data_IF_096067315102
#
_entry.id   IF_096067315102
#
_cell.length_a   1.000
_cell.length_b   1.000
_cell.length_c   1.000
_cell.angle_alpha   90.00
_cell.angle_beta   90.00
_cell.angle_gamma   90.00
#
_symmetry.space_group_name_H-M   'P 1'
#
loop_
_entity.id
_entity.type
_entity.pdbx_description
1 polymer ?
#
# COMPACT_ATOMS: atom_id res chain seq x y z
N UNK A 1 -2.59 -17.65 12.29
CA UNK A 1 -3.52 -16.40 13.16
C UNK A 1 -3.91 -15.15 12.67
N UNK A 2 -5.68 -15.29 12.63
CA UNK A 2 -5.81 -14.35 12.02
C UNK A 2 -5.36 -12.76 12.63
N UNK A 3 -4.75 -11.85 12.25
CA UNK A 3 -4.57 -10.19 12.08
C UNK A 3 -5.82 -10.10 11.88
N UNK A 4 -6.20 -8.85 12.70
CA UNK A 4 -7.77 -8.21 12.41
C UNK A 4 -7.48 -7.36 10.94
N UNK A 5 -8.84 -6.68 10.66
CA UNK A 5 -8.84 -5.71 9.41
C UNK A 5 -7.40 -5.95 8.21
N UNK A 6 -6.91 -7.36 8.24
CA UNK A 6 -6.07 -7.23 7.25
C UNK A 6 -6.95 -8.14 5.80
N UNK A 7 -6.41 -6.76 4.49
CA UNK A 7 -6.84 -7.32 3.20
C UNK A 7 -5.28 -7.32 2.37
N UNK A 8 -5.65 -8.46 1.61
CA UNK A 8 -4.25 -8.87 0.21
C UNK A 8 -4.56 -8.32 -0.96
N UNK A 9 -3.92 -8.39 -1.96
CA UNK A 9 -3.97 -7.60 -3.16
C UNK A 9 -2.61 -8.18 -3.90
N UNK A 10 -2.80 -9.02 -5.01
CA UNK A 10 -1.45 -9.12 -5.91
C UNK A 10 -0.94 -7.92 -6.66
N UNK A 11 0.14 -7.87 -6.52
CA UNK A 11 0.74 -6.28 -7.29
C UNK A 11 1.89 -6.86 -8.22
N UNK A 12 2.60 -6.03 -8.87
CA UNK A 12 3.17 -6.42 -9.90
C UNK A 12 3.65 -7.36 -10.23
N UNK A 13 2.75 -8.47 -10.46
CA UNK A 13 2.09 -10.01 -11.04
C UNK A 13 2.85 -10.50 -10.32
N UNK A 14 3.45 -10.90 -9.17
CA UNK A 14 3.92 -12.00 -8.32
C UNK A 14 4.23 -11.30 -7.07
N UNK A 15 3.81 -10.47 -6.44
CA UNK A 15 4.09 -9.86 -5.04
C UNK A 15 2.49 -9.98 -4.50
N UNK A 16 2.45 -10.46 -3.21
CA UNK A 16 1.03 -10.60 -2.45
C UNK A 16 1.31 -9.93 -1.53
N UNK A 17 0.86 -8.67 -1.82
CA UNK A 17 1.23 -7.67 -0.30
C UNK A 17 -0.17 -7.50 0.70
N UNK A 18 0.38 -7.34 1.81
CA UNK A 18 -0.83 -7.51 2.87
C UNK A 18 -0.81 -6.50 3.88
N UNK A 19 -2.11 -5.82 3.35
CA UNK A 19 -2.64 -4.25 4.11
C UNK A 19 -3.13 -4.64 5.49
N UNK A 20 -2.80 -3.20 6.29
CA UNK A 20 -3.81 -3.27 7.44
C UNK A 20 -4.94 -1.84 6.81
N UNK A 21 -6.05 -2.97 7.56
CA UNK A 21 -7.37 -2.09 6.66
C UNK A 21 -7.30 -2.54 5.45
N UNK A 22 -8.36 -2.03 4.18
CA UNK A 22 -8.42 -1.66 2.86
C UNK A 22 -8.03 -0.82 2.07
N UNK A 23 -7.26 -0.65 1.38
CA UNK A 23 -6.02 -0.07 0.13
C UNK A 23 -7.46 1.06 -0.33
N UNK A 24 -8.94 1.32 -0.97
CA UNK A 24 -9.50 2.05 -1.14
C UNK A 24 -10.02 2.49 -0.13
N UNK A 25 -9.99 2.42 1.34
CA UNK A 25 -10.08 3.82 2.29
C UNK A 25 -9.00 4.01 3.11
N UNK A 26 -7.78 3.93 2.48
CA UNK A 26 -6.77 4.75 2.95
C UNK A 26 -6.04 3.81 4.08
N UNK A 27 -6.12 2.32 3.80
CA UNK A 27 -5.19 1.15 4.47
C UNK A 27 -3.56 1.47 3.81
N UNK A 28 -3.19 0.73 4.36
CA UNK A 28 -1.40 0.48 4.48
C UNK A 28 -0.73 -0.63 4.10
N UNK A 29 0.07 -1.09 3.48
CA UNK A 29 0.59 -1.83 3.25
C UNK A 29 1.51 -2.31 4.88
N UNK A 30 2.14 -3.48 5.10
CA UNK A 30 2.43 -3.98 6.31
C UNK A 30 3.85 -5.01 6.25
N UNK A 31 3.34 -5.96 5.20
CA UNK A 31 4.18 -7.22 4.42
C UNK A 31 4.06 -7.29 3.45
N UNK A 32 4.75 -8.18 2.50
CA UNK A 32 4.54 -8.48 1.14
C UNK A 32 5.11 -9.83 0.91
N UNK A 33 4.86 -10.95 0.24
CA UNK A 33 5.80 -11.85 -0.23
C UNK A 33 5.78 -12.10 -1.79
N UNK A 34 7.19 -12.73 -2.18
CA UNK A 34 7.68 -13.11 -3.61
C UNK A 34 6.97 -14.61 -3.70
N UNK A 35 5.59 -14.42 -4.86
CA UNK A 35 5.13 -15.81 -4.78
C UNK A 35 6.50 -16.50 -5.86
N UNK A 36 6.41 -15.91 -6.81
CA UNK A 36 7.82 -16.55 -8.00
C UNK A 36 9.28 -16.99 -7.15
N UNK A 37 9.65 -16.16 -6.25
CA UNK A 37 10.83 -16.46 -5.58
C UNK A 37 12.11 -16.24 -6.12
N UNK A 38 11.81 -15.37 -7.56
CA UNK A 38 12.88 -14.66 -8.67
C UNK A 38 13.63 -13.05 -7.86
N UNK A 39 12.80 -12.64 -6.99
CA UNK A 39 13.10 -11.48 -6.06
C UNK A 39 14.53 -12.11 -5.09
N UNK A 40 14.69 -9.97 -4.39
CA UNK A 40 15.93 -10.29 -3.70
C UNK A 40 15.44 -10.99 -2.25
N UNK A 41 14.47 -11.00 -2.03
CA UNK A 41 13.69 -11.67 -0.79
C UNK A 41 12.17 -12.65 -0.86
N UNK A 42 12.24 -13.32 0.23
CA UNK A 42 10.62 -14.27 0.14
C UNK A 42 9.96 -13.24 0.69
N UNK A 43 9.99 -12.44 1.85
CA UNK A 43 9.23 -11.96 2.53
C UNK A 43 10.03 -10.45 3.07
N UNK A 44 8.70 -9.44 3.00
CA UNK A 44 9.13 -8.21 3.75
C UNK A 44 8.51 -7.85 4.24
N UNK A 45 8.66 -6.87 4.71
CA UNK A 45 7.95 -6.26 6.33
C UNK A 45 8.41 -5.16 6.99
N UNK A 46 7.71 -3.95 7.63
CA UNK A 46 7.84 -3.04 8.15
C UNK A 46 8.06 -3.20 9.87
N UNK A 47 9.56 -3.10 9.98
CA UNK A 47 9.73 -3.71 11.67
C UNK A 47 10.11 -2.68 12.30
N UNK A 48 9.68 -1.46 12.11
CA UNK A 48 9.93 0.07 12.78
C UNK A 48 11.25 0.14 13.09
N UNK A 49 11.91 1.28 13.70
CA UNK A 49 13.21 2.20 13.38
C UNK A 49 14.01 1.38 14.36
N UNK A 50 13.32 1.20 15.69
CA UNK A 50 13.79 0.42 16.47
C UNK A 50 14.30 -1.15 16.69
N UNK A 51 13.90 -1.98 15.51
CA UNK A 51 14.09 -3.32 15.27
C UNK A 51 15.08 -3.44 13.87
N UNK A 52 15.28 -2.11 13.25
CA UNK A 52 15.49 -2.46 12.03
C UNK A 52 17.26 -2.56 11.97
N UNK A 53 18.04 -1.94 12.94
CA UNK A 53 18.99 -2.50 12.67
C UNK A 53 19.49 -3.91 13.28
N UNK A 54 19.14 -4.55 14.34
CA UNK A 54 18.95 -5.55 15.11
C UNK A 54 18.98 -6.65 14.36
N UNK A 55 17.67 -6.68 13.00
CA UNK A 55 17.36 -7.37 12.71
C UNK A 55 18.44 -7.82 10.85
N UNK A 56 19.15 -6.12 11.03
CA UNK A 56 20.21 -6.45 9.67
C UNK A 56 21.37 -6.95 10.16
N UNK A 57 21.60 -7.29 11.64
CA UNK A 57 22.69 -8.06 12.09
C UNK A 57 22.62 -9.62 11.62
N UNK A 58 21.69 -10.13 11.42
CA UNK A 58 21.22 -11.15 11.22
C UNK A 58 21.46 -11.72 9.53
N UNK A 59 22.13 -12.66 9.54
CA UNK A 59 22.45 -13.32 8.35
C UNK A 59 20.95 -13.75 7.64
N UNK A 60 20.60 -13.26 5.98
CA UNK A 60 20.14 -13.43 5.50
C UNK A 60 18.38 -12.45 5.49
N UNK A 61 19.20 -11.05 6.08
CA UNK A 61 17.93 -10.51 6.30
C UNK A 61 18.23 -8.88 5.91
N UNK A 62 18.10 -8.14 5.35
CA UNK A 62 18.91 -7.41 4.11
C UNK A 62 17.25 -5.84 4.26
N UNK A 63 18.52 -5.07 4.23
CA UNK A 63 17.47 -3.96 3.65
C UNK A 63 16.31 -4.13 2.68
N UNK A 64 15.21 -3.50 2.80
CA UNK A 64 13.96 -3.79 1.76
C UNK A 64 14.66 -2.55 0.56
N UNK A 65 15.07 -3.34 -0.54
CA UNK A 65 15.05 -2.21 -1.64
C UNK A 65 13.91 -1.45 -1.72
N UNK A 66 14.22 -0.04 -1.92
CA UNK A 66 13.34 1.57 -2.15
C UNK A 66 12.47 1.71 -0.92
N UNK A 67 12.57 0.77 0.14
CA UNK A 67 11.66 0.57 1.38
C UNK A 67 12.68 1.13 2.28
N UNK A 68 14.07 0.98 2.58
CA UNK A 68 14.70 0.55 3.62
C UNK A 68 14.67 2.01 4.62
N UNK A 69 14.42 2.96 3.93
CA UNK A 69 14.32 4.56 4.83
C UNK A 69 12.77 4.27 5.36
N UNK A 70 12.29 3.62 4.92
CA UNK A 70 10.74 3.12 5.67
C UNK A 70 10.99 2.31 6.99
N UNK A 71 11.74 1.79 6.93
CA UNK A 71 12.44 0.87 7.89
C UNK A 71 11.61 -0.52 7.62
N UNK A 72 11.76 -0.71 6.53
CA UNK A 72 11.12 -2.41 5.67
C UNK A 72 12.39 -2.89 5.75
N UNK A 73 12.41 -4.36 6.19
CA UNK A 73 13.66 -5.13 5.72
C UNK A 73 12.89 -6.39 4.91
N UNK A 74 13.97 -7.28 4.22
CA UNK A 74 13.50 -8.21 3.21
C UNK A 74 14.66 -9.57 3.93
N UNK A 75 13.77 -10.43 4.25
CA UNK A 75 13.83 -12.25 4.57
C UNK A 75 14.54 -12.77 3.15
N UNK A 76 15.36 -13.35 2.84
CA UNK A 76 16.20 -13.91 1.94
C UNK A 76 15.37 -15.10 1.86
N UNK A 77 15.26 -16.06 2.54
CA UNK A 77 14.94 -17.43 2.42
C UNK A 77 13.89 -17.51 3.66
N UNK A 78 12.94 -18.33 3.67
CA UNK A 78 11.86 -19.34 4.79
C UNK A 78 12.72 -19.56 5.68
N UNK A 79 14.01 -20.30 5.93
CA UNK A 79 14.08 -20.55 6.57
C UNK A 79 15.12 -19.73 7.82
N UNK A 80 15.62 -18.37 7.60
CA UNK A 80 16.40 -17.54 7.66
C UNK A 80 15.66 -16.88 9.55
N UNK A 81 14.13 -16.86 9.38
CA UNK A 81 13.77 -17.16 10.54
C UNK A 81 12.50 -18.42 11.40
N UNK A 82 12.31 -18.56 12.54
CA UNK A 82 11.32 -19.40 12.62
C UNK A 82 10.09 -19.05 12.52
N UNK A 83 9.41 -19.96 12.31
CA UNK A 83 7.87 -19.42 12.38
C UNK A 83 7.56 -18.67 13.04
N UNK A 84 7.59 -18.95 14.66
CA UNK A 84 7.29 -17.93 15.57
C UNK A 84 7.64 -16.79 15.51
N UNK A 85 9.11 -16.80 14.90
CA UNK A 85 9.49 -15.29 14.96
C UNK A 85 8.89 -14.70 13.68
N UNK A 86 8.57 -15.06 12.55
CA UNK A 86 7.87 -14.38 11.45
C UNK A 86 6.60 -14.18 11.98
N UNK A 87 5.66 -15.31 12.73
CA UNK A 87 4.28 -14.49 12.99
C UNK A 87 4.72 -13.33 13.99
N UNK A 88 5.31 -13.24 15.43
CA UNK A 88 5.58 -12.35 15.69
C UNK A 88 6.17 -10.81 15.20
N UNK A 89 6.69 -11.10 14.31
CA UNK A 89 7.65 -9.98 13.59
C UNK A 89 6.25 -9.24 12.70
N UNK A 90 5.56 -9.91 11.63
CA UNK A 90 3.95 -9.79 10.97
C UNK A 90 3.30 -9.09 11.97
N UNK A 91 2.80 -9.48 13.51
CA UNK A 91 2.19 -9.43 14.08
C UNK A 91 2.73 -7.47 14.50
N UNK A 92 3.98 -7.37 14.83
CA UNK A 92 4.43 -5.93 15.03
C UNK A 92 4.09 -5.41 13.72
N UNK A 93 4.65 -5.69 12.41
CA UNK A 93 4.34 -5.08 11.92
C UNK A 93 3.19 -4.18 11.46
N UNK A 94 1.92 -5.20 11.37
CA UNK A 94 0.63 -5.03 11.48
C UNK A 94 0.35 -3.81 12.76
N UNK A 95 0.58 -4.01 13.69
CA UNK A 95 0.33 -3.17 14.56
C UNK A 95 0.85 -1.24 14.32
N UNK A 96 2.46 -1.44 14.35
CA UNK A 96 3.16 -0.25 14.27
C UNK A 96 2.01 0.52 12.44
N UNK A 97 1.58 -0.31 11.55
CA UNK A 97 1.44 0.76 10.60
C UNK A 97 -0.17 0.28 11.02
N UNK A 98 -0.94 -0.42 11.66
CA UNK A 98 -2.28 0.30 12.02
C UNK A 98 -2.48 1.28 12.97
N UNK A 99 -1.31 1.69 13.92
CA UNK A 99 -1.18 2.69 14.57
C UNK A 99 -1.46 3.94 13.71
N UNK A 100 -0.54 4.04 12.37
CA UNK A 100 -0.48 5.42 11.70
C UNK A 100 -1.45 5.14 10.56
N UNK A 101 -2.47 4.68 10.70
CA UNK A 101 -3.92 4.63 9.90
C UNK A 101 -4.29 5.93 10.22
N UNK A 102 -5.24 6.60 9.17
CA UNK A 102 -5.82 7.82 9.84
C UNK A 102 -6.94 7.61 10.54
N UNK A 103 -7.58 8.56 11.52
CA UNK A 103 -9.05 8.73 11.90
C UNK A 103 -9.72 7.95 11.90
N UNK A 104 -10.02 8.40 10.05
CA UNK A 104 -11.69 8.43 9.10
C UNK A 104 -11.22 6.40 8.50
N UNK A 105 -10.06 6.26 8.41
CA UNK A 105 -10.01 4.78 8.18
C UNK A 105 -10.30 3.92 9.37
N UNK A 106 -9.49 4.22 10.33
CA UNK A 106 -9.70 3.49 11.57
C UNK A 106 -11.20 3.36 11.99
N UNK A 107 -12.09 5.04 11.56
CA UNK A 107 -13.71 5.07 11.61
C UNK A 107 -14.40 4.07 10.76
N UNK A 108 -14.12 4.04 9.44
CA UNK A 108 -14.63 2.66 8.66
C UNK A 108 -14.49 1.37 9.35
N UNK A 109 -13.18 0.73 9.66
CA UNK A 109 -12.84 -0.48 10.56
C UNK A 109 -13.55 -0.84 11.05
N UNK A 110 -14.25 0.16 12.40
CA UNK A 110 -14.38 0.28 13.46
C UNK A 110 -16.28 -0.23 13.34
N UNK A 111 -16.58 -0.09 12.42
CA UNK A 111 -17.96 0.25 11.46
C UNK A 111 -18.34 -1.52 11.34
N UNK A 112 -19.92 -2.32 11.98
CA UNK A 112 -20.41 -3.43 12.10
C UNK A 112 -19.65 -3.85 9.96
N UNK A 113 -19.79 -5.05 9.75
CA UNK A 113 -19.39 -5.36 9.10
C UNK A 113 -19.74 -5.21 7.48
N UNK A 114 -21.42 -5.07 7.46
CA UNK A 114 -22.17 -4.94 6.45
C UNK A 114 -22.20 -3.56 6.01
N UNK A 115 -21.78 -2.31 6.84
CA UNK A 115 -21.59 -1.08 7.04
C UNK A 115 -20.08 -0.82 6.33
N UNK A 116 -19.26 -1.41 6.85
CA UNK A 116 -17.87 -1.21 6.24
C UNK A 116 -17.46 -1.61 4.71
N UNK A 117 -17.95 -3.20 4.24
CA UNK A 117 -18.22 -3.18 3.04
C UNK A 117 -18.92 -2.15 2.15
N UNK A 118 -20.01 -1.96 2.38
CA UNK A 118 -20.23 -0.69 1.83
C UNK A 118 -20.04 0.90 1.48
N UNK A 119 -19.44 1.27 2.64
CA UNK A 119 -18.34 2.18 2.60
C UNK A 119 -17.24 2.19 1.80
N UNK A 120 -16.49 0.95 1.68
CA UNK A 120 -15.23 0.22 0.78
C UNK A 120 -15.82 0.22 -0.58
N UNK A 121 -16.77 -0.03 -0.80
CA UNK A 121 -17.68 -0.26 -2.27
C UNK A 121 -17.89 1.19 -2.80
N UNK A 122 -18.68 2.04 -2.11
CA UNK A 122 -18.30 3.38 -2.65
C UNK A 122 -17.41 3.86 -2.65
N UNK A 123 -16.24 4.31 -1.75
CA UNK A 123 -15.05 5.00 -1.85
C UNK A 123 -14.45 4.36 -3.50
N UNK A 124 -14.36 3.34 -3.39
CA UNK A 124 -13.98 1.92 -4.74
C UNK A 124 -14.56 2.94 -5.99
N UNK A 125 -15.78 3.13 -6.04
CA UNK A 125 -16.48 3.95 -6.99
C UNK A 125 -16.10 5.54 -7.16
N UNK A 126 -16.18 6.15 -6.10
CA UNK A 126 -15.13 7.46 -5.87
C UNK A 126 -14.26 7.31 -6.92
N UNK A 127 -13.35 6.99 -6.30
CA UNK A 127 -11.92 6.60 -6.74
C UNK A 127 -11.83 6.12 -8.49
N UNK A 128 -12.48 5.27 -8.28
CA UNK A 128 -12.71 4.54 -10.13
C UNK A 128 -13.57 5.98 -11.13
N UNK A 129 -14.24 6.52 -10.25
CA UNK A 129 -14.55 7.75 -11.61
C UNK A 129 -13.35 9.16 -11.28
N UNK A 130 -12.59 9.70 -10.27
CA UNK A 130 -11.39 10.27 -10.33
C UNK A 130 -10.39 9.97 -11.12
N UNK A 131 -10.13 8.94 -11.61
CA UNK A 131 -9.19 7.87 -12.38
C UNK A 131 -9.46 8.65 -13.56
N UNK A 132 -10.51 7.85 -14.33
CA UNK A 132 -11.54 8.22 -15.21
C UNK A 132 -11.45 9.89 -15.86
N UNK A 133 -11.89 10.60 -14.77
CA UNK A 133 -11.48 12.14 -15.04
C UNK A 133 -9.95 12.78 -15.05
N UNK A 134 -8.81 12.01 -14.57
CA UNK A 134 -7.63 12.51 -14.93
C UNK A 134 -7.23 12.28 -15.70
N UNK A 135 -7.70 10.66 -16.81
CA UNK A 135 -7.54 10.29 -18.19
C UNK A 135 -7.73 11.00 -19.08
N UNK A 136 -9.03 12.30 -18.95
CA UNK A 136 -9.57 12.78 -20.02
C UNK A 136 -8.52 13.87 -20.46
N UNK A 137 -8.05 14.00 -21.93
CA UNK A 137 -7.09 15.02 -21.86
C UNK A 137 -7.28 16.50 -21.93
N UNK A 138 -6.54 17.42 -21.49
CA UNK A 138 -7.14 19.03 -21.26
C UNK A 138 -7.94 19.62 -22.43
N UNK A 139 -9.18 20.13 -22.22
CA UNK A 139 -9.47 20.81 -23.49
C UNK A 139 -9.00 21.55 -24.03
N UNK A 140 -8.22 21.38 -24.79
CA UNK A 140 -7.20 22.40 -25.74
C UNK A 140 -8.26 23.94 -25.17
N UNK A 141 -7.08 25.26 -25.11
CA UNK A 141 -7.71 26.35 -24.98
C UNK A 141 -7.50 27.05 -26.44
N UNK A 142 -7.16 26.50 -27.44
CA UNK A 142 -6.68 26.83 -28.61
C UNK A 142 -8.16 27.35 -29.81
N UNK A 143 -9.43 27.20 -29.40
CA UNK A 143 -10.49 27.68 -30.01
C UNK A 143 -10.50 29.32 -29.93
N UNK A 144 -10.58 30.28 -28.43
CA UNK A 144 -10.78 31.24 -28.70
C UNK A 144 -9.61 32.37 -29.11
N UNK A 145 -8.54 31.99 -29.53
CA UNK A 145 -7.75 32.91 -30.34
C UNK A 145 -8.15 33.48 -31.73
N UNK A 146 -8.62 32.56 -32.70
CA UNK A 146 -8.90 32.85 -33.78
C UNK A 146 -9.78 33.78 -34.33
N UNK A 147 -10.80 34.10 -33.08
CA UNK A 147 -11.83 35.01 -33.73
C UNK A 147 -11.34 36.32 -33.43
N UNK A 148 -10.32 36.69 -32.79
CA UNK A 148 -9.93 38.32 -32.35
C UNK A 148 -9.29 38.79 -33.14
N UNK A 149 -9.06 38.06 -34.26
CA UNK A 149 -7.60 39.32 -35.12
C UNK A 149 -8.44 39.37 -36.55
N UNK A 150 -10.10 38.92 -36.72
CA UNK A 150 -10.51 39.45 -37.84
C UNK A 150 -11.85 40.58 -37.64
N UNK A 151 -11.47 41.08 -36.36
CA UNK A 151 -12.31 42.45 -36.13
C UNK A 151 -11.31 43.50 -36.05
N UNK A 152 -10.31 44.11 -36.68
CA UNK A 152 -9.58 44.80 -36.79
C UNK A 152 -8.97 45.53 -38.13
N UNK A 153 -9.34 44.89 -39.00
CA UNK A 153 -8.90 44.98 -40.28
C UNK A 153 -10.37 45.10 -41.45
N UNK A 154 -11.20 46.66 -40.60
CA UNK A 154 -12.21 47.23 -41.51
C UNK A 154 -11.80 48.68 -40.95
#
# INVERSE_FOLDING_TARGET
>A
MALPHVTETLNWGHHLVYWAGHRDIGGKMFAMTDLDGTGIGVLWFHCGAERFHELQEREGIIPAPHLARAHWIAVERWDTLRPREIEDELRRAHALIFEKLAPKTKAVLALPEKDRIKAIRERKKVLAARAKDKSKPPKSPAASRAARTKKKAR
#
